data_IF_166235214940
#
_entry.id   IF_166235214940
#
_cell.length_a   1.000
_cell.length_b   1.000
_cell.length_c   1.000
_cell.angle_alpha   90.00
_cell.angle_beta   90.00
_cell.angle_gamma   90.00
#
_symmetry.space_group_name_H-M   'P 1'
#
loop_
_entity.id
_entity.type
_entity.pdbx_description
1 polymer ?
#
# COMPACT_ATOMS: atom_id res chain seq x y z
N UNK A 1 -10.00 14.76 21.54
CA UNK A 1 -8.59 14.06 22.12
C UNK A 1 -7.67 14.28 21.76
N UNK A 2 -6.91 13.87 22.15
CA UNK A 2 -5.29 14.23 22.08
C UNK A 2 -4.78 13.51 20.26
N UNK A 3 -4.54 14.30 19.24
CA UNK A 3 -4.01 14.35 18.01
C UNK A 3 -2.76 13.34 17.93
N UNK A 4 -2.07 13.44 18.94
CA UNK A 4 -1.16 12.19 19.39
C UNK A 4 -1.65 10.70 19.48
N UNK A 5 -1.89 11.31 20.64
CA UNK A 5 -3.20 9.51 21.03
C UNK A 5 -3.64 9.16 20.18
N UNK A 6 -4.54 9.99 18.48
CA UNK A 6 -4.94 9.07 17.93
C UNK A 6 -3.79 8.53 16.68
N UNK A 7 -3.09 8.96 16.70
CA UNK A 7 -1.96 8.69 15.47
C UNK A 7 -1.51 7.58 16.42
N UNK A 8 -1.19 7.45 17.45
CA UNK A 8 -0.47 6.41 17.90
C UNK A 8 -1.55 5.31 18.26
N UNK A 9 -2.71 5.42 18.60
CA UNK A 9 -3.51 4.26 18.85
C UNK A 9 -3.80 3.56 16.71
N UNK A 10 -3.94 4.55 15.98
CA UNK A 10 -4.35 3.92 14.54
C UNK A 10 -3.46 3.33 14.27
N UNK A 11 -1.75 3.90 14.78
CA UNK A 11 -0.91 2.52 14.17
C UNK A 11 -0.35 1.32 15.25
N UNK A 12 -1.07 1.41 16.12
CA UNK A 12 -1.01 0.15 17.06
C UNK A 12 -1.93 -0.58 16.54
N UNK A 13 -3.35 -0.03 16.22
CA UNK A 13 -3.78 -1.33 15.20
C UNK A 13 -4.05 -1.65 13.87
N UNK A 14 -2.88 -0.67 13.14
CA UNK A 14 -2.24 -1.64 12.01
C UNK A 14 -1.56 -2.70 12.01
N UNK A 15 -0.52 -2.40 13.18
CA UNK A 15 0.57 -3.64 13.62
C UNK A 15 -0.46 -5.05 14.38
N UNK A 16 -0.91 -4.31 14.70
CA UNK A 16 -2.22 -6.25 15.59
C UNK A 16 -2.92 -6.44 14.50
N UNK A 17 -3.51 -6.10 13.16
CA UNK A 17 -3.89 -6.30 12.25
C UNK A 17 -3.11 -7.07 11.28
N UNK A 18 -1.70 -6.57 10.66
CA UNK A 18 -0.83 -7.35 10.62
C UNK A 18 -0.71 -8.74 10.75
N UNK A 19 -0.22 -8.53 11.90
CA UNK A 19 0.58 -9.67 12.65
C UNK A 19 -0.59 -11.24 12.62
N UNK A 20 -2.19 -10.34 12.94
CA UNK A 20 -3.04 -11.38 12.91
C UNK A 20 -3.08 -12.04 11.67
N UNK A 21 -3.12 -11.37 10.36
CA UNK A 21 -2.46 -11.97 9.13
C UNK A 21 -1.88 -13.66 8.64
N UNK A 22 -0.61 -13.27 9.71
CA UNK A 22 0.10 -14.76 10.09
C UNK A 22 -0.34 -15.56 10.49
N UNK A 23 -1.30 -15.37 11.45
CA UNK A 23 -2.24 -16.33 12.37
C UNK A 23 -2.67 -17.36 11.39
N UNK A 24 -2.09 -18.62 12.29
CA UNK A 24 -2.75 -20.33 11.79
C UNK A 24 -2.08 -20.53 10.01
N UNK A 25 -1.38 -19.68 9.66
CA UNK A 25 -0.33 -20.11 8.45
C UNK A 25 0.55 -20.83 8.91
N UNK A 26 0.94 -22.09 7.14
CA UNK A 26 2.36 -22.34 7.23
C UNK A 26 3.30 -21.45 7.32
N UNK A 27 4.89 -21.95 7.50
CA UNK A 27 5.82 -21.16 7.26
C UNK A 27 6.33 -21.13 5.73
N UNK A 28 5.76 -22.09 4.97
CA UNK A 28 6.07 -21.72 3.70
C UNK A 28 4.83 -20.80 3.25
N UNK A 29 3.21 -20.78 3.55
CA UNK A 29 2.64 -19.75 3.09
C UNK A 29 2.21 -18.22 3.40
N UNK A 30 3.38 -18.28 4.48
CA UNK A 30 3.59 -16.60 4.59
C UNK A 30 4.72 -16.26 3.73
N UNK A 31 5.49 -16.86 3.22
CA UNK A 31 6.66 -16.48 2.44
C UNK A 31 6.53 -16.52 1.09
N UNK A 32 6.01 -17.66 0.45
CA UNK A 32 5.52 -17.63 -0.77
C UNK A 32 4.80 -15.81 -1.59
N UNK A 33 5.45 -15.87 -2.94
CA UNK A 33 5.09 -14.96 -3.46
C UNK A 33 3.43 -15.20 -4.43
N UNK A 34 2.39 -13.74 -3.34
CA UNK A 34 1.28 -14.00 -4.58
C UNK A 34 0.75 -13.14 -5.50
N UNK A 35 1.88 -12.37 -5.54
CA UNK A 35 1.96 -11.53 -6.74
C UNK A 35 2.94 -11.80 -7.62
N UNK A 36 2.86 -10.89 -8.87
CA UNK A 36 3.90 -10.88 -9.57
C UNK A 36 5.11 -10.03 -9.51
N UNK A 37 5.04 -9.09 -8.37
CA UNK A 37 5.96 -8.44 -7.86
C UNK A 37 6.54 -9.16 -6.64
N UNK A 38 6.45 -9.80 -6.25
CA UNK A 38 6.62 -10.85 -5.12
C UNK A 38 5.97 -10.69 -3.42
N UNK A 39 4.86 -9.95 -3.64
CA UNK A 39 4.19 -9.98 -2.14
C UNK A 39 4.13 -10.60 -2.01
N UNK A 40 4.82 -11.13 -0.18
CA UNK A 40 4.06 -12.30 0.94
C UNK A 40 3.89 -11.78 2.16
N UNK A 41 3.24 -12.09 2.85
CA UNK A 41 2.69 -11.88 4.25
C UNK A 41 4.14 -11.57 4.99
N UNK A 42 5.17 -12.82 5.42
CA UNK A 42 6.43 -12.38 6.40
C UNK A 42 7.29 -11.12 5.59
N UNK A 43 7.22 -10.87 4.00
CA UNK A 43 8.22 -9.48 3.62
C UNK A 43 6.97 -8.42 3.91
N UNK A 44 6.18 -8.24 3.94
CA UNK A 44 5.16 -7.28 5.04
C UNK A 44 5.97 -6.73 6.24
N UNK A 45 5.65 -7.98 7.08
CA UNK A 45 6.35 -7.60 8.39
C UNK A 45 7.65 -7.34 8.54
N UNK A 46 8.47 -7.57 7.64
CA UNK A 46 9.97 -7.70 7.33
C UNK A 46 10.12 -5.79 6.94
N UNK A 47 9.15 -5.32 5.98
CA UNK A 47 9.23 -4.27 5.45
C UNK A 47 8.93 -3.02 6.43
N UNK A 48 7.66 -3.72 7.02
CA UNK A 48 7.43 -2.56 8.27
C UNK A 48 8.09 -2.59 9.65
N UNK A 49 9.04 -3.72 10.02
CA UNK A 49 9.62 -2.75 10.74
C UNK A 49 11.06 -1.96 10.37
N UNK A 50 11.67 -2.31 9.15
CA UNK A 50 12.65 -1.43 8.64
C UNK A 50 11.74 -0.03 8.60
N UNK A 51 10.29 0.11 8.35
CA UNK A 51 9.96 1.52 7.98
C UNK A 51 10.02 2.07 9.57
N UNK A 52 9.49 1.44 10.21
CA UNK A 52 9.69 2.24 12.00
C UNK A 52 10.67 2.27 12.47
N UNK A 53 11.97 1.51 11.95
CA UNK A 53 12.86 1.78 12.54
C UNK A 53 14.15 3.13 12.07
N UNK A 54 13.39 3.17 10.63
CA UNK A 54 14.00 4.26 9.84
C UNK A 54 13.37 5.11 10.15
N UNK A 55 12.01 5.90 10.34
CA UNK A 55 10.92 6.91 10.80
C UNK A 55 11.19 7.18 12.02
N UNK A 56 11.27 6.43 12.89
CA UNK A 56 11.24 6.62 14.36
C UNK A 56 12.57 6.69 15.20
N UNK A 57 13.84 5.77 14.34
CA UNK A 57 14.73 6.09 14.98
C UNK A 57 15.45 7.00 14.14
N UNK A 58 16.45 6.67 12.46
CA UNK A 58 16.98 7.09 11.94
C UNK A 58 16.94 8.91 11.83
N UNK A 59 15.48 9.10 11.53
CA UNK A 59 14.71 10.56 11.05
C UNK A 59 15.04 11.38 12.67
N UNK A 60 15.07 10.91 13.89
CA UNK A 60 15.03 11.86 14.53
C UNK A 60 16.34 11.53 15.21
N UNK A 61 17.45 10.82 15.04
CA UNK A 61 18.71 10.45 15.78
C UNK A 61 18.69 9.80 17.10
N UNK A 62 17.64 8.80 16.47
CA UNK A 62 17.64 8.12 18.01
C UNK A 62 18.55 6.73 17.37
N UNK A 63 19.03 6.11 18.17
CA UNK A 63 19.97 4.70 18.05
C UNK A 63 19.06 3.87 18.11
N UNK A 64 19.35 2.49 16.79
CA UNK A 64 18.07 1.28 16.97
C UNK A 64 19.50 0.42 17.76
N UNK A 65 19.44 0.02 18.66
CA UNK A 65 19.96 -0.82 19.42
C UNK A 65 20.17 -2.42 18.75
N UNK A 66 21.37 -2.68 18.26
CA UNK A 66 21.49 -4.15 17.05
C UNK A 66 20.44 -3.87 16.27
N UNK A 67 20.61 -2.87 15.09
CA UNK A 67 19.83 -2.90 13.78
C UNK A 67 20.32 -3.90 12.91
N UNK A 68 19.42 -4.70 12.06
CA UNK A 68 19.87 -5.47 11.08
C UNK A 68 20.99 -4.88 9.81
N UNK A 69 21.28 -5.89 9.42
CA UNK A 69 22.97 -5.61 8.35
C UNK A 69 21.85 -4.69 7.32
N UNK A 70 20.40 -5.05 6.65
CA UNK A 70 19.73 -4.43 5.68
C UNK A 70 19.50 -3.06 6.18
N UNK A 71 19.53 -2.99 7.34
CA UNK A 71 18.93 -1.49 7.82
C UNK A 71 19.84 -0.53 7.56
N UNK A 72 21.51 -0.59 7.69
CA UNK A 72 22.26 -0.14 8.03
C UNK A 72 23.29 0.10 6.58
N UNK A 73 23.28 -1.36 5.36
CA UNK A 73 24.40 -1.23 4.51
C UNK A 73 23.37 -0.91 3.39
N UNK A 74 24.25 0.56 3.15
CA UNK A 74 23.35 1.19 1.72
C UNK A 74 23.65 0.30 0.53
N UNK A 75 24.77 -0.88 0.39
CA UNK A 75 24.84 -1.49 -0.78
C UNK A 75 24.16 -3.30 -0.36
N UNK A 76 23.24 -3.12 0.48
CA UNK A 76 21.88 -3.89 0.84
C UNK A 76 21.57 -4.19 -0.87
N UNK A 77 20.94 -6.01 -0.54
CA UNK A 77 20.18 -6.07 -1.68
C UNK A 77 18.72 -5.29 -1.54
N UNK A 78 18.65 -5.02 -3.41
CA UNK A 78 17.27 -4.28 -3.65
C UNK A 78 15.91 -5.34 -3.34
N UNK A 79 15.59 -4.33 -2.48
CA UNK A 79 13.94 -4.99 -1.59
C UNK A 79 14.31 -5.82 -0.85
N UNK A 80 15.47 -5.80 0.03
CA UNK A 80 16.21 -7.35 0.88
C UNK A 80 14.67 -6.89 2.18
N UNK A 81 14.59 -6.11 2.48
CA UNK A 81 13.59 -5.70 3.44
C UNK A 81 12.12 -6.32 3.13
N UNK A 82 11.92 -6.89 1.90
CA UNK A 82 10.76 -7.28 1.30
C UNK A 82 10.80 -9.04 1.02
N UNK A 83 12.21 -9.16 1.40
CA UNK A 83 12.90 -10.65 1.37
C UNK A 83 12.83 -11.49 3.18
N UNK A 84 12.46 -12.32 3.10
CA UNK A 84 12.69 -13.22 4.20
C UNK A 84 13.28 -14.15 3.74
N UNK A 85 14.61 -14.14 4.12
CA UNK A 85 16.12 -15.28 3.93
C UNK A 85 15.43 -16.62 4.10
N UNK A 86 16.00 -17.62 3.75
CA UNK A 86 15.95 -19.16 4.22
C UNK A 86 16.51 -19.38 5.01
N UNK A 87 17.14 -18.28 5.90
CA UNK A 87 18.13 -18.69 7.21
C UNK A 87 17.37 -17.43 8.35
N UNK A 88 16.58 -16.70 7.85
CA UNK A 88 15.96 -15.92 9.06
C UNK A 88 14.60 -16.48 8.99
N UNK A 89 14.44 -16.68 10.28
CA UNK A 89 12.98 -17.29 11.16
C UNK A 89 11.84 -16.41 10.84
N UNK A 90 10.56 -17.22 11.04
CA UNK A 90 9.45 -16.73 11.41
C UNK A 90 9.49 -15.32 12.79
N UNK A 91 9.75 -15.80 13.49
CA UNK A 91 9.86 -15.68 15.06
C UNK A 91 10.89 -14.62 15.14
N UNK A 92 12.41 -15.08 14.31
CA UNK A 92 13.38 -13.17 14.16
C UNK A 92 12.66 -12.23 13.81
N UNK A 93 11.51 -12.45 12.49
CA UNK A 93 11.27 -11.03 11.76
C UNK A 93 9.82 -10.83 12.86
N UNK A 94 9.22 -12.14 13.85
CA UNK A 94 8.29 -10.99 14.65
C UNK A 94 8.64 -10.28 15.66
N UNK A 95 9.88 -10.65 15.79
CA UNK A 95 10.81 -10.32 17.40
C UNK A 95 11.13 -8.98 16.75
N UNK A 96 11.80 -9.16 15.43
CA UNK A 96 11.93 -7.52 15.12
C UNK A 96 10.96 -6.65 14.86
N UNK A 97 10.22 -7.16 14.15
CA UNK A 97 9.04 -6.14 14.47
C UNK A 97 8.59 -5.58 15.55
N UNK A 98 8.24 -6.66 16.61
CA UNK A 98 7.96 -5.91 18.08
C UNK A 98 9.46 -4.84 18.57
N UNK A 99 10.32 -5.54 18.51
CA UNK A 99 11.30 -4.14 18.82
C UNK A 99 11.10 -2.86 17.62
N UNK A 100 10.95 -2.78 16.51
CA UNK A 100 10.64 -1.74 16.19
C UNK A 100 9.24 -1.05 16.38
N UNK A 101 8.21 -1.68 16.93
CA UNK A 101 7.50 -1.01 17.52
C UNK A 101 7.28 -0.49 18.95
N UNK A 102 8.44 -1.20 19.81
CA UNK A 102 8.91 -0.83 21.04
C UNK A 102 9.69 0.37 20.74
N UNK A 103 10.61 0.77 19.87
CA UNK A 103 11.20 1.73 19.51
C UNK A 103 10.53 2.83 19.50
N UNK A 104 9.81 2.34 18.25
CA UNK A 104 8.62 3.74 17.98
C UNK A 104 8.04 4.04 18.93
N UNK A 105 7.07 3.53 20.05
CA UNK A 105 6.57 3.73 21.02
C UNK A 105 7.04 4.76 21.91
N UNK A 106 8.64 4.50 22.10
CA UNK A 106 9.46 5.14 22.90
C UNK A 106 9.74 6.54 22.42
N UNK A 107 10.11 6.51 21.13
CA UNK A 107 10.48 7.88 20.35
C UNK A 107 8.91 8.82 19.98
N UNK A 108 8.01 8.12 20.38
CA UNK A 108 6.43 8.83 19.70
C UNK A 108 6.36 9.42 21.32
N UNK A 109 6.44 8.50 22.69
CA UNK A 109 6.53 9.29 23.78
C UNK A 109 7.01 10.27 24.42
N UNK A 110 8.29 10.01 24.05
CA UNK A 110 9.73 11.43 24.28
C UNK A 110 9.42 12.30 23.67
N UNK A 111 8.74 12.72 22.30
CA UNK A 111 8.83 13.63 21.19
C UNK A 111 7.67 14.69 21.37
N UNK A 112 7.46 16.01 21.02
CA UNK A 112 6.48 16.55 20.81
C UNK A 112 5.95 16.61 19.30
N UNK A 113 4.82 16.47 18.51
CA UNK A 113 4.42 16.89 17.41
C UNK A 113 4.96 17.42 16.92
N UNK A 114 5.74 18.29 16.98
CA UNK A 114 6.48 19.93 16.41
C UNK A 114 7.83 19.45 16.22
N UNK A 115 8.43 18.01 17.39
CA UNK A 115 9.86 17.54 16.76
C UNK A 115 10.48 17.60 15.08
N UNK A 116 10.94 18.13 15.15
CA UNK A 116 11.29 18.18 13.53
C UNK A 116 13.04 16.68 13.32
N UNK A 117 12.44 16.15 12.38
CA UNK A 117 13.30 14.55 12.01
C UNK A 117 13.98 15.36 10.59
N UNK A 118 15.05 14.29 10.38
CA UNK A 118 15.48 14.92 9.00
C UNK A 118 15.39 13.44 8.03
N UNK A 119 15.20 13.57 7.34
CA UNK A 119 14.89 12.26 6.15
C UNK A 119 15.64 12.12 5.14
N UNK A 120 16.31 11.61 4.91
CA UNK A 120 17.73 11.88 4.48
C UNK A 120 17.79 10.99 2.92
N UNK A 121 16.42 10.15 2.13
CA UNK A 121 16.25 9.71 1.55
C UNK A 121 15.11 10.44 0.69
N UNK A 122 14.70 12.04 0.88
CA UNK A 122 14.04 12.42 0.82
C UNK A 122 14.84 13.43 -0.09
N UNK A 123 13.96 14.15 -0.96
CA UNK A 123 14.23 15.78 -1.69
C UNK A 123 15.02 16.68 -0.81
N UNK A 124 16.26 17.39 -1.17
CA UNK A 124 16.27 18.28 -0.15
C UNK A 124 15.55 19.56 0.18
N UNK A 125 14.56 20.05 -0.37
CA UNK A 125 13.13 20.55 0.21
C UNK A 125 12.16 19.87 0.97
N UNK A 126 12.49 18.32 0.97
CA UNK A 126 11.10 17.83 2.12
C UNK A 126 11.83 17.00 3.33
N UNK A 127 13.34 16.89 3.20
CA UNK A 127 13.97 16.45 3.79
C UNK A 127 13.78 16.60 5.65
N UNK A 128 13.18 17.65 6.04
CA UNK A 128 12.95 17.95 7.28
C UNK A 128 11.26 17.85 7.51
N UNK A 129 11.03 16.47 8.08
CA UNK A 129 9.78 16.29 8.63
C UNK A 129 9.46 16.44 10.16
N UNK A 130 7.98 16.84 11.29
CA UNK A 130 7.56 16.80 12.27
C UNK A 130 7.38 15.51 12.10
N UNK A 131 7.21 15.11 13.88
CA UNK A 131 7.04 14.03 14.33
C UNK A 131 5.47 13.55 14.02
N UNK A 132 4.71 15.04 13.38
CA UNK A 132 3.18 14.71 12.86
C UNK A 132 3.47 14.05 11.52
N UNK A 133 4.04 14.96 10.93
CA UNK A 133 4.22 14.26 9.28
C UNK A 133 4.83 12.94 9.42
N UNK A 134 5.61 12.44 10.38
CA UNK A 134 6.12 11.68 10.11
C UNK A 134 4.98 10.14 10.80
N UNK A 135 4.30 10.62 11.83
CA UNK A 135 3.15 9.65 11.98
C UNK A 135 2.34 10.03 11.46
N UNK A 136 2.20 10.41 10.42
CA UNK A 136 0.73 10.51 9.38
C UNK A 136 1.50 9.42 8.47
N UNK A 137 2.73 9.77 8.03
CA UNK A 137 3.25 8.96 6.87
C UNK A 137 3.47 7.30 6.99
N UNK A 138 3.61 6.84 8.53
CA UNK A 138 3.78 5.53 8.74
C UNK A 138 2.69 5.05 9.05
N UNK A 139 2.07 6.19 9.95
CA UNK A 139 0.14 5.08 9.37
C UNK A 139 -0.52 5.00 8.48
N UNK A 140 -0.20 5.43 7.74
CA UNK A 140 -0.40 5.49 6.20
C UNK A 140 0.15 4.43 5.03
N UNK A 141 1.32 4.07 5.51
CA UNK A 141 2.03 3.15 5.08
C UNK A 141 2.01 1.69 5.61
N UNK A 142 1.78 1.79 7.05
CA UNK A 142 0.77 0.35 7.73
C UNK A 142 0.04 0.12 7.21
N UNK A 143 -1.09 0.76 7.07
CA UNK A 143 -1.97 0.66 6.72
C UNK A 143 -2.81 0.37 4.76
N UNK A 144 -1.88 0.84 3.92
CA UNK A 144 -1.42 0.49 2.96
C UNK A 144 -0.97 -0.91 2.60
N UNK A 145 0.25 -1.08 3.79
CA UNK A 145 0.46 -2.95 3.40
C UNK A 145 -0.09 -3.70 4.13
N UNK A 146 -0.97 -3.05 5.47
CA UNK A 146 -2.72 -4.25 5.82
C UNK A 146 -3.48 -4.54 4.87
N UNK A 147 -3.84 -3.41 3.71
CA UNK A 147 -4.74 -3.66 2.70
C UNK A 147 -3.83 -4.56 1.74
N UNK A 148 -2.63 -4.84 1.57
CA UNK A 148 -2.10 -5.56 0.93
C UNK A 148 -2.06 -6.78 1.85
N UNK A 149 -1.89 -7.50 2.72
CA UNK A 149 -2.06 -8.08 3.63
C UNK A 149 -3.38 -9.31 3.29
N UNK A 150 -4.15 -8.24 3.28
CA UNK A 150 -6.03 -8.96 3.25
C UNK A 150 -5.79 -9.54 2.09
N UNK A 151 -5.68 -8.79 0.93
CA UNK A 151 -5.79 -9.72 -0.73
C UNK A 151 -4.88 -10.66 -0.26
N UNK A 152 -3.75 -10.69 -0.12
CA UNK A 152 -2.46 -12.09 0.19
C UNK A 152 -3.48 -13.18 0.96
N UNK A 153 -3.96 -12.74 2.33
CA UNK A 153 -4.19 -13.58 3.03
C UNK A 153 -5.87 -14.21 2.32
N UNK A 154 -6.09 -13.47 1.78
CA UNK A 154 -7.34 -13.75 1.01
C UNK A 154 -7.38 -15.36 0.23
N UNK A 155 -6.23 -14.35 -0.60
CA UNK A 155 -5.91 -15.72 -1.79
C UNK A 155 -4.71 -17.09 -1.21
N UNK A 156 -4.53 -17.40 -0.18
CA UNK A 156 -3.89 -17.97 0.40
C UNK A 156 -5.38 -19.12 1.34
N UNK A 157 -5.92 -19.01 1.92
CA UNK A 157 -7.11 -19.65 2.50
C UNK A 157 -8.38 -18.91 2.79
N UNK A 158 -8.70 -18.19 1.76
CA UNK A 158 -9.85 -17.57 1.65
C UNK A 158 -10.44 -16.58 3.29
N UNK A 159 -9.52 -16.45 4.49
CA UNK A 159 -9.56 -15.60 5.56
C UNK A 159 -9.47 -13.91 5.25
N UNK A 160 -10.72 -13.63 5.18
CA UNK A 160 -10.79 -12.10 4.81
C UNK A 160 -11.28 -11.18 6.47
N UNK A 161 -11.22 -10.18 6.28
CA UNK A 161 -11.47 -9.23 7.27
C UNK A 161 -10.60 -8.23 7.83
N UNK A 162 -11.28 -6.96 8.35
CA UNK A 162 -10.33 -5.89 9.09
C UNK A 162 -9.84 -6.29 10.33
N UNK A 163 -9.72 -7.00 11.51
CA UNK A 163 -9.20 -7.40 12.46
C UNK A 163 -9.48 -8.74 12.83
N UNK A 164 -9.11 -9.19 14.26
CA UNK A 164 -9.73 -10.52 14.78
C UNK A 164 -10.97 -10.44 15.17
N UNK A 165 -11.12 -9.31 15.52
CA UNK A 165 -12.76 -9.27 16.74
C UNK A 165 -13.55 -8.74 15.60
N UNK A 166 -13.25 -7.94 15.18
CA UNK A 166 -14.16 -7.07 13.93
C UNK A 166 -13.64 -7.31 12.53
N UNK A 167 -14.47 -8.31 12.10
CA UNK A 167 -14.01 -8.56 10.27
C UNK A 167 -14.98 -7.85 9.15
N UNK A 168 -15.60 -6.76 9.45
CA UNK A 168 -16.28 -5.47 9.29
C UNK A 168 -17.04 -6.34 7.68
N UNK A 169 -17.07 -7.11 7.58
CA UNK A 169 -17.80 -8.23 6.22
C UNK A 169 -19.18 -7.85 6.39
N UNK A 170 -19.78 -8.06 5.00
CA UNK A 170 -21.27 -7.67 4.93
C UNK A 170 -21.85 -9.30 5.55
N UNK A 171 -20.90 -10.61 5.16
CA UNK A 171 -21.69 -11.32 5.28
C UNK A 171 -20.32 -12.69 5.72
N UNK A 172 -21.17 -13.94 6.56
CA UNK A 172 -20.29 -15.12 6.64
C UNK A 172 -20.90 -15.85 5.83
N UNK A 173 -21.55 -15.68 4.43
CA UNK A 173 -22.15 -17.03 4.12
C UNK A 173 -21.56 -16.78 2.22
N UNK A 174 -20.93 -17.96 2.37
CA UNK A 174 -20.23 -18.29 1.35
C UNK A 174 -21.53 -17.98 -0.29
N UNK A 175 -22.68 -18.13 -0.27
CA UNK A 175 -23.64 -18.45 -1.50
C UNK A 175 -23.64 -16.81 -1.42
N UNK A 176 -23.71 -16.23 -0.53
CA UNK A 176 -24.17 -14.91 -0.87
C UNK A 176 -22.72 -13.74 -0.94
N UNK A 177 -21.45 -14.65 -0.95
CA UNK A 177 -20.38 -14.14 -1.69
C UNK A 177 -20.32 -14.60 -3.34
N UNK A 178 -20.71 -15.71 -3.54
CA UNK A 178 -20.95 -16.17 -5.17
C UNK A 178 -21.73 -15.34 -5.61
N UNK A 179 -22.74 -15.09 -5.24
CA UNK A 179 -23.92 -13.99 -6.06
C UNK A 179 -23.47 -12.79 -6.35
N UNK A 180 -22.88 -12.12 -5.13
CA UNK A 180 -22.58 -11.30 -5.08
C UNK A 180 -21.24 -11.10 -6.19
N UNK A 181 -20.04 -11.92 -6.37
CA UNK A 181 -19.14 -11.48 -7.37
C UNK A 181 -19.66 -11.69 -8.48
N UNK A 182 -20.52 -13.12 -8.77
CA UNK A 182 -21.27 -12.70 -10.39
C UNK A 182 -21.95 -11.50 -10.49
N UNK A 183 -22.61 -10.88 -9.83
CA UNK A 183 -23.14 -9.66 -9.83
C UNK A 183 -22.06 -8.48 -10.59
N UNK A 184 -21.46 -8.24 -9.22
CA UNK A 184 -20.39 -7.34 -10.05
C UNK A 184 -19.51 -7.66 -11.44
N UNK A 185 -19.27 -9.16 -11.90
CA UNK A 185 -18.68 -9.13 -12.70
C UNK A 185 -20.01 -8.88 -13.71
N UNK A 186 -20.46 -9.74 -13.87
CA UNK A 186 -21.85 -9.14 -14.73
C UNK A 186 -22.40 -7.80 -15.25
N UNK A 187 -22.35 -6.99 -14.10
CA UNK A 187 -22.25 -5.33 -13.84
C UNK A 187 -20.69 -4.51 -15.18
N UNK A 188 -19.48 -5.03 -14.71
CA UNK A 188 -18.37 -4.45 -15.55
C UNK A 188 -18.51 -6.06 -16.98
N UNK A 189 -19.31 -6.67 -17.01
CA UNK A 189 -19.51 -7.23 -18.41
C UNK A 189 -20.46 -6.32 -19.10
N UNK A 190 -21.50 -5.83 -18.98
CA UNK A 190 -22.62 -4.90 -19.22
C UNK A 190 -22.24 -3.89 -19.37
N UNK A 191 -21.24 -3.07 -18.45
CA UNK A 191 -20.96 -2.19 -18.96
C UNK A 191 -19.75 -1.44 -20.39
N UNK A 192 -18.98 -2.79 -20.67
CA UNK A 192 -18.28 -2.64 -21.71
C UNK A 192 -19.16 -3.06 -23.01
N UNK A 193 -20.31 -3.91 -23.04
CA UNK A 193 -21.14 -4.25 -24.03
C UNK A 193 -21.95 -3.04 -24.26
N UNK A 194 -22.31 -2.09 -23.23
CA UNK A 194 -22.74 -1.33 -23.97
C UNK A 194 -22.21 0.17 -24.16
N UNK A 195 -20.82 0.18 -23.70
CA UNK A 195 -19.91 1.20 -24.15
C UNK A 195 -19.70 0.68 -25.87
N UNK A 196 -19.51 -0.54 -26.13
CA UNK A 196 -19.40 -1.02 -27.34
C UNK A 196 -20.47 -0.41 -28.58
N UNK A 197 -21.84 -0.80 -28.13
CA UNK A 197 -22.78 -0.91 -29.01
C UNK A 197 -23.26 0.96 -28.95
N UNK A 198 -22.64 1.87 -28.23
CA UNK A 198 -22.70 2.70 -27.92
C UNK A 198 -22.02 3.68 -28.88
N UNK A 199 -20.51 2.76 -29.42
CA UNK A 199 -19.92 3.24 -29.99
C UNK A 199 -19.75 2.91 -31.82
N UNK A 200 -20.68 2.15 -31.90
CA UNK A 200 -20.85 1.26 -33.02
C UNK A 200 -22.10 2.07 -33.68
N UNK A 201 -22.99 2.62 -32.81
CA UNK A 201 -24.09 3.56 -32.95
C UNK A 201 -23.69 4.95 -33.07
N UNK A 202 -22.82 5.56 -32.47
CA UNK A 202 -22.28 6.80 -33.14
C UNK A 202 -21.42 6.52 -34.41
N UNK A 203 -20.78 5.15 -34.78
CA UNK A 203 -20.13 5.57 -36.23
C UNK A 203 -21.14 5.25 -37.08
N UNK A 204 -21.88 4.42 -37.02
CA UNK A 204 -22.89 4.19 -38.16
C UNK A 204 -23.63 5.51 -38.52
N UNK A 205 -24.02 6.37 -37.15
CA UNK A 205 -24.79 8.18 -36.98
C UNK A 205 -23.54 8.97 -38.20
N UNK A 206 -22.61 8.61 -37.39
CA UNK A 206 -21.24 9.81 -38.22
C UNK A 206 -21.51 9.48 -39.84
N UNK A 207 -21.24 8.20 -40.57
CA UNK A 207 -21.15 7.98 -41.85
C UNK A 207 -22.54 8.48 -42.92
N UNK A 208 -23.36 8.52 -42.50
CA UNK A 208 -24.73 8.89 -43.06
C UNK A 208 -25.05 10.49 -43.18
N UNK A 209 -23.66 11.34 -42.58
CA UNK A 209 -23.81 12.70 -43.09
C UNK A 209 -22.49 13.20 -44.22
N UNK A 210 -21.74 12.41 -44.85
CA UNK A 210 -20.51 12.74 -45.71
C UNK A 210 -20.70 12.51 -47.21
N UNK A 211 -21.70 13.26 -47.63
CA UNK A 211 -21.49 13.35 -49.38
C UNK A 211 -22.25 14.44 -49.35
N UNK A 212 -22.03 15.77 -49.45
CA UNK A 212 -22.35 16.68 -50.53
C UNK A 212 -21.38 17.96 -50.24
N UNK A 213 -20.92 18.39 -51.31
CA UNK A 213 -20.22 19.75 -52.15
C UNK A 213 -18.77 19.51 -51.87
N UNK A 214 -18.02 19.35 -52.40
CA UNK A 214 -16.57 19.74 -53.18
C UNK A 214 -17.33 20.90 -54.37
N UNK A 215 -16.98 22.43 -54.05
CA UNK A 215 -16.74 23.25 -55.27
C UNK A 215 -15.39 24.18 -54.36
N UNK A 216 -15.34 24.70 -55.34
CA UNK A 216 -14.06 25.85 -55.35
C UNK A 216 -14.26 27.51 -54.87
N UNK A 217 -13.27 28.06 -53.99
CA UNK A 217 -12.77 29.16 -54.19
C UNK A 217 -11.92 30.13 -53.10
N UNK A 218 -10.77 30.12 -53.68
CA UNK A 218 -10.39 31.26 -54.36
C UNK A 218 -9.89 32.43 -53.74
N UNK A 219 -8.81 32.73 -53.41
CA UNK A 219 -8.62 34.11 -53.01
C UNK A 219 -7.22 34.15 -51.18
N UNK A 220 -6.05 34.71 -51.45
CA UNK A 220 -5.31 34.77 -50.95
C UNK A 220 -5.10 35.77 -49.85
N UNK A 221 -4.27 36.11 -48.66
CA UNK A 221 -3.28 36.68 -48.18
C UNK A 221 -2.24 35.74 -47.10
N UNK A 222 -1.03 36.49 -47.26
CA UNK A 222 -0.01 36.49 -46.40
C UNK A 222 -0.04 37.06 -45.38
N UNK A 223 0.66 36.83 -44.06
CA UNK A 223 1.57 37.90 -43.44
C UNK A 223 2.35 36.41 -42.09
N UNK A 224 3.89 36.62 -42.42
CA UNK A 224 4.84 37.12 -41.86
C UNK A 224 4.92 36.40 -40.31
N UNK A 225 6.41 36.03 -40.40
CA UNK A 225 7.54 35.79 -39.15
C UNK A 225 6.97 36.06 -37.62
N UNK A 226 7.04 35.53 -37.21
CA UNK A 226 7.95 35.30 -36.12
C UNK A 226 8.40 34.18 -35.00
#
# INVERSE_FOLDING_TARGET
MDPKSDLHRYLQAAREDLLWKLEGLSDYDVRRPLTPTGTNLLGLVKHLAVVEFLYFGLVFDRPVENPPEYLVRQDGEVNGDFWATADETREDILDLYRRAAVHADATIAELDLDAVGFVPWFSPAMQRLSLHAVLVHVVAECHRHVGHADIVRELIDGTAGLSRDEPFLPSDDPAWWDEYRARVSDAAAARVNGAAAAQVGGAAAAGVGGAAAAQASGGAAQVVDA
#
